data_IF_197964774861
#
_entry.id   IF_197964774861
#
_cell.length_a   1.000
_cell.length_b   1.000
_cell.length_c   1.000
_cell.angle_alpha   90.00
_cell.angle_beta   90.00
_cell.angle_gamma   90.00
#
_symmetry.space_group_name_H-M   'P 1'
#
loop_
_entity.id
_entity.type
_entity.pdbx_description
1 polymer ?
#
# COMPACT_ATOMS: atom_id res chain seq x y z
N UNK A 1 29.65 -24.57 -8.35
CA UNK A 1 28.38 -24.76 -8.76
C UNK A 1 27.05 -23.63 -9.30
N UNK A 2 27.37 -23.25 -9.70
CA UNK A 2 26.13 -22.02 -9.75
C UNK A 2 24.98 -22.92 -9.92
N UNK A 3 24.28 -22.59 -8.90
CA UNK A 3 23.02 -22.83 -9.32
C UNK A 3 21.86 -21.79 -9.98
N UNK A 4 21.33 -21.81 -10.84
CA UNK A 4 21.13 -20.91 -12.09
C UNK A 4 20.02 -20.58 -11.20
N UNK A 5 19.46 -19.60 -10.82
CA UNK A 5 18.24 -19.33 -10.06
C UNK A 5 16.99 -18.75 -11.22
N UNK A 6 16.63 -19.73 -11.81
CA UNK A 6 15.70 -19.00 -12.93
C UNK A 6 14.33 -17.90 -12.22
N UNK A 7 14.07 -17.29 -12.51
CA UNK A 7 12.57 -16.63 -11.60
C UNK A 7 11.47 -16.94 -12.30
N UNK A 8 10.69 -17.43 -11.19
CA UNK A 8 9.70 -17.87 -11.35
C UNK A 8 8.58 -18.08 -12.41
N UNK A 9 8.31 -18.38 -13.28
CA UNK A 9 7.60 -18.33 -14.51
C UNK A 9 6.04 -17.17 -13.84
N UNK A 10 5.82 -16.46 -14.79
CA UNK A 10 4.48 -15.32 -14.55
C UNK A 10 3.79 -15.76 -13.57
N UNK A 11 3.58 -15.02 -12.17
CA UNK A 11 2.91 -15.26 -10.80
C UNK A 11 1.61 -16.11 -11.54
N UNK A 12 0.84 -17.52 -10.88
CA UNK A 12 -0.14 -17.56 -11.16
C UNK A 12 -1.50 -16.52 -10.97
N UNK A 13 -2.14 -16.88 -12.09
CA UNK A 13 -3.58 -15.79 -12.77
C UNK A 13 -4.23 -15.72 -11.43
N UNK A 14 -4.63 -14.08 -11.00
CA UNK A 14 -5.36 -14.25 -9.58
C UNK A 14 -6.94 -14.57 -10.45
N UNK A 15 -7.57 -15.45 -9.26
CA UNK A 15 -9.01 -16.36 -9.07
C UNK A 15 -9.52 -15.25 -9.77
N UNK A 16 -9.65 -13.93 -9.30
CA UNK A 16 -10.91 -12.94 -9.56
C UNK A 16 -9.86 -11.60 -10.24
N UNK A 17 -10.39 -10.90 -10.76
CA UNK A 17 -9.69 -9.32 -11.48
C UNK A 17 -9.29 -8.70 -10.46
N UNK A 18 -8.07 -7.96 -10.04
CA UNK A 18 -7.54 -6.91 -8.82
C UNK A 18 -7.52 -5.43 -9.56
N UNK A 19 -7.95 -4.78 -9.00
CA UNK A 19 -7.64 -3.08 -8.80
C UNK A 19 -7.31 -2.61 -7.54
N UNK A 20 -5.96 -2.12 -8.21
CA UNK A 20 -4.92 -1.91 -6.88
C UNK A 20 -5.09 -0.08 -6.84
N UNK A 21 -4.93 0.56 -5.93
CA UNK A 21 -4.71 1.66 -5.55
C UNK A 21 -3.83 1.91 -4.52
N UNK A 22 -2.78 3.00 -4.19
CA UNK A 22 -2.11 3.33 -3.61
C UNK A 22 -2.04 4.77 -3.46
N UNK A 23 -2.42 5.57 -2.29
CA UNK A 23 -2.32 6.92 -1.75
C UNK A 23 -0.27 7.04 -1.98
N UNK A 24 -0.43 8.56 -2.31
CA UNK A 24 0.83 9.29 -2.33
C UNK A 24 1.69 9.55 -0.94
N UNK A 25 0.90 10.33 0.17
CA UNK A 25 2.03 10.68 0.97
C UNK A 25 1.93 9.75 2.30
N UNK A 26 3.15 9.42 2.91
CA UNK A 26 3.13 8.46 3.61
C UNK A 26 2.88 7.39 3.21
N UNK A 27 2.82 6.49 1.82
CA UNK A 27 2.69 5.52 1.43
C UNK A 27 3.74 5.18 0.02
N UNK A 28 3.63 5.83 -0.65
CA UNK A 28 4.66 6.02 -2.01
C UNK A 28 5.89 6.95 -1.96
N UNK A 29 5.26 8.29 -1.34
CA UNK A 29 6.39 9.59 -0.62
C UNK A 29 6.53 9.12 0.71
N UNK A 30 7.58 9.48 1.10
CA UNK A 30 8.03 9.05 2.92
C UNK A 30 7.69 10.76 3.29
N UNK A 31 6.72 11.37 3.05
CA UNK A 31 6.18 12.75 3.02
C UNK A 31 6.30 13.36 4.42
N UNK A 32 6.04 13.10 5.39
CA UNK A 32 6.36 13.22 7.01
C UNK A 32 7.70 13.47 7.20
N UNK A 33 8.24 12.54 6.90
CA UNK A 33 9.62 12.09 7.07
C UNK A 33 10.20 13.38 6.20
N UNK A 34 9.84 13.69 4.93
CA UNK A 34 11.02 14.60 4.66
C UNK A 34 10.63 15.89 4.94
N UNK A 35 9.09 16.19 5.39
CA UNK A 35 8.87 17.41 6.67
C UNK A 35 9.70 17.77 7.81
N UNK A 36 9.77 16.48 8.54
CA UNK A 36 10.53 16.38 9.90
C UNK A 36 12.21 17.21 9.74
N UNK A 37 13.13 16.55 8.66
CA UNK A 37 14.23 16.82 8.17
C UNK A 37 14.23 17.64 7.52
N UNK A 38 13.38 18.91 6.95
CA UNK A 38 13.66 20.12 6.82
C UNK A 38 13.45 19.78 5.05
N UNK A 39 13.85 18.73 4.69
CA UNK A 39 14.25 18.47 2.83
C UNK A 39 12.57 19.27 2.53
N UNK A 40 11.79 19.14 2.39
CA UNK A 40 10.38 20.16 2.04
C UNK A 40 10.76 21.23 2.11
N UNK A 41 11.24 21.81 2.95
CA UNK A 41 11.68 23.88 2.98
C UNK A 41 12.68 23.74 2.45
N UNK A 42 13.79 23.24 2.39
CA UNK A 42 15.04 23.38 1.57
C UNK A 42 14.59 23.38 0.07
N UNK A 43 14.05 22.58 -0.27
CA UNK A 43 13.78 22.83 -1.49
C UNK A 43 12.08 23.18 -2.30
N UNK A 44 12.26 24.39 -1.05
CA UNK A 44 10.81 25.11 -1.37
C UNK A 44 9.51 24.71 -1.60
N UNK A 45 9.13 23.34 -1.01
CA UNK A 45 7.90 22.30 -1.35
C UNK A 45 6.77 23.28 -0.63
N UNK A 46 6.97 23.58 0.85
CA UNK A 46 6.27 23.74 1.61
C UNK A 46 7.13 25.43 2.30
N UNK A 47 5.97 26.36 2.47
CA UNK A 47 6.23 27.73 3.43
C UNK A 47 6.51 27.25 4.78
N UNK A 48 7.66 27.20 5.01
CA UNK A 48 7.79 27.54 6.75
C UNK A 48 9.38 27.30 7.07
N UNK A 49 9.79 28.35 8.28
CA UNK A 49 11.42 28.59 8.65
C UNK A 49 11.29 26.99 9.58
N UNK A 50 12.61 26.12 9.14
CA UNK A 50 13.45 25.21 10.27
C UNK A 50 12.65 25.68 11.22
N UNK A 51 12.24 25.03 12.09
CA UNK A 51 11.85 25.36 13.91
C UNK A 51 13.03 24.57 14.38
N UNK A 52 14.57 25.05 14.89
CA UNK A 52 15.25 23.84 15.49
C UNK A 52 14.29 23.16 16.56
N UNK A 53 14.81 21.85 16.67
CA UNK A 53 14.13 21.25 17.84
C UNK A 53 15.41 21.55 18.79
N UNK A 54 15.28 22.20 20.05
CA UNK A 54 15.98 22.21 21.56
C UNK A 54 17.68 21.64 21.45
N UNK A 55 17.48 22.56 21.49
CA UNK A 55 19.58 22.25 21.53
C UNK A 55 19.40 23.39 22.98
N UNK A 56 19.25 22.50 23.55
CA UNK A 56 19.25 23.13 25.06
C UNK A 56 20.61 22.63 25.97
N UNK A 57 21.65 23.02 25.09
CA UNK A 57 22.93 23.55 25.77
C UNK A 57 23.08 24.03 24.46
N UNK A 58 23.61 25.63 25.02
CA UNK A 58 24.07 26.74 24.61
C UNK A 58 25.19 26.88 23.68
N UNK A 59 25.09 26.30 22.36
CA UNK A 59 26.12 26.43 21.20
C UNK A 59 25.75 27.69 20.13
N UNK A 60 26.75 28.66 19.84
CA UNK A 60 26.02 29.75 18.90
C UNK A 60 25.15 28.87 17.64
N UNK A 61 23.92 29.73 16.96
CA UNK A 61 23.28 29.86 16.14
C UNK A 61 23.93 30.19 15.21
N UNK A 62 24.72 28.94 14.11
CA UNK A 62 25.00 28.91 13.03
C UNK A 62 24.36 29.45 12.48
N UNK A 63 24.03 30.68 11.43
CA UNK A 63 23.50 30.59 10.17
C UNK A 63 23.58 29.22 9.22
N UNK A 64 22.72 28.31 9.55
CA UNK A 64 22.77 27.52 8.49
C UNK A 64 21.99 27.17 7.40
N UNK A 65 22.96 27.00 6.18
CA UNK A 65 22.35 26.78 5.08
C UNK A 65 21.19 26.21 5.00
N UNK A 66 20.85 26.03 3.78
CA UNK A 66 19.57 25.52 3.52
C UNK A 66 20.11 24.13 3.71
N UNK A 67 19.44 23.32 4.57
CA UNK A 67 20.12 21.93 4.70
C UNK A 67 19.96 21.27 3.20
N UNK A 68 20.79 20.76 2.96
CA UNK A 68 20.88 20.08 1.23
C UNK A 68 20.76 18.22 2.12
N UNK A 69 20.38 17.84 1.07
CA UNK A 69 20.48 15.76 1.44
C UNK A 69 21.45 16.02 1.63
N UNK A 70 21.50 15.10 3.11
CA UNK A 70 22.74 14.37 3.19
C UNK A 70 22.53 12.94 2.46
N UNK A 71 24.40 12.49 2.33
CA UNK A 71 24.48 11.02 1.45
C UNK A 71 23.44 10.35 2.68
N UNK A 72 22.81 10.19 3.97
CA UNK A 72 22.18 9.63 4.92
C UNK A 72 20.70 9.66 4.18
N UNK A 73 20.11 10.72 3.96
CA UNK A 73 19.05 10.75 3.41
C UNK A 73 18.78 10.59 1.98
N UNK A 74 19.98 10.63 0.86
CA UNK A 74 19.90 9.79 -0.15
C UNK A 74 19.73 8.41 -0.32
N UNK A 75 20.92 7.99 0.52
CA UNK A 75 20.75 6.20 0.75
C UNK A 75 19.37 5.68 1.61
N UNK A 76 18.77 6.58 1.97
CA UNK A 76 17.15 5.88 2.52
C UNK A 76 16.52 6.27 1.57
N UNK A 77 16.48 7.62 0.91
CA UNK A 77 15.21 7.46 -0.07
C UNK A 77 15.54 6.35 -1.25
N UNK A 78 16.76 5.85 -1.34
CA UNK A 78 17.26 5.29 -2.79
C UNK A 78 16.68 3.54 -2.25
N UNK A 79 17.01 3.22 -0.99
CA UNK A 79 16.07 2.40 -0.46
C UNK A 79 15.22 2.04 -0.47
N UNK A 80 14.23 3.23 -0.22
CA UNK A 80 12.85 3.29 -0.06
C UNK A 80 12.31 3.01 -1.32
N UNK A 81 12.92 4.02 -2.44
CA UNK A 81 12.33 3.77 -3.85
C UNK A 81 12.16 2.17 -4.42
N UNK A 82 13.42 1.56 -4.03
CA UNK A 82 13.42 0.28 -4.65
C UNK A 82 12.39 -0.85 -4.13
N UNK A 83 11.98 -0.17 -2.34
CA UNK A 83 10.76 -1.49 -2.40
C UNK A 83 9.02 -0.83 -2.87
N UNK A 84 9.65 0.45 -3.28
CA UNK A 84 7.73 1.35 -3.71
C UNK A 84 7.88 0.51 -5.19
N UNK A 85 9.04 0.71 -5.92
CA UNK A 85 9.07 0.30 -7.55
C UNK A 85 8.90 -1.12 -7.16
N UNK A 86 9.72 -2.26 -6.29
CA UNK A 86 9.28 -3.95 -6.40
C UNK A 86 7.63 -3.94 -5.91
N UNK A 87 6.86 -3.25 -5.06
CA UNK A 87 5.41 -3.43 -4.99
C UNK A 87 4.42 -3.02 -5.98
N UNK A 88 5.00 -1.71 -6.11
CA UNK A 88 4.41 -1.71 -7.68
C UNK A 88 4.24 -2.42 -8.59
N UNK A 89 5.21 -2.84 -9.17
CA UNK A 89 5.35 -3.43 -10.12
C UNK A 89 4.88 -5.02 -9.88
N UNK A 90 4.79 -5.60 -8.86
CA UNK A 90 4.23 -6.86 -8.37
C UNK A 90 3.11 -6.37 -7.94
N UNK A 91 2.03 -5.59 -7.37
CA UNK A 91 0.94 -4.99 -7.73
C UNK A 91 0.13 -5.37 -9.43
N UNK A 92 0.83 -4.88 -10.46
CA UNK A 92 0.72 -4.58 -11.70
C UNK A 92 0.48 -6.06 -12.16
N UNK A 93 1.72 -6.76 -11.67
CA UNK A 93 0.76 -8.62 -12.32
C UNK A 93 -0.15 -9.05 -12.19
N UNK A 94 -1.32 -8.21 -11.29
CA UNK A 94 -2.76 -8.79 -10.99
C UNK A 94 -3.53 -8.04 -11.32
N UNK A 95 -3.22 -6.78 -12.31
CA UNK A 95 -4.56 -5.99 -12.38
C UNK A 95 -3.59 -4.61 -12.67
N UNK A 96 -4.69 -3.47 -13.33
CA UNK A 96 -4.44 -2.33 -13.36
C UNK A 96 -4.07 -1.72 -11.93
N UNK A 97 -3.08 -0.63 -12.04
CA UNK A 97 -2.74 0.02 -10.61
C UNK A 97 -2.71 1.50 -11.00
N UNK A 98 -3.21 1.98 -9.47
CA UNK A 98 -3.73 3.82 -9.53
C UNK A 98 -3.13 4.01 -8.00
N UNK A 99 -1.85 5.19 -8.31
CA UNK A 99 -2.01 6.00 -7.73
C UNK A 99 -3.03 7.51 -7.14
N UNK A 100 -3.79 7.43 -5.97
CA UNK A 100 -4.98 8.20 -5.59
C UNK A 100 -4.52 9.14 -4.58
N UNK A 101 -4.27 10.14 -5.14
CA UNK A 101 -3.79 11.42 -3.72
C UNK A 101 -5.28 12.36 -3.85
N UNK A 102 -4.91 12.86 -2.00
CA UNK A 102 -5.44 14.09 -1.69
C UNK A 102 -5.20 15.67 -2.11
N UNK A 103 -3.75 14.77 -2.41
CA UNK A 103 -2.55 16.42 -2.94
C UNK A 103 -3.03 16.49 -4.27
N UNK A 104 -2.34 17.88 -4.66
CA UNK A 104 -2.49 18.89 -6.26
C UNK A 104 -1.46 16.86 -6.90
N UNK A 105 -1.59 17.08 -8.24
CA UNK A 105 -0.42 16.66 -9.27
C UNK A 105 0.76 17.48 -9.31
N UNK A 106 0.86 18.55 -9.38
CA UNK A 106 2.15 19.49 -8.80
C UNK A 106 2.84 18.61 -7.32
N UNK A 107 2.20 18.72 -6.46
CA UNK A 107 2.65 17.71 -5.11
C UNK A 107 3.50 16.48 -5.61
N UNK A 108 2.84 16.23 -6.31
CA UNK A 108 3.15 14.72 -6.50
C UNK A 108 4.71 14.71 -7.77
N UNK A 109 4.53 15.78 -8.46
CA UNK A 109 5.30 15.71 -9.90
C UNK A 109 6.57 16.24 -8.92
N UNK A 110 6.66 17.27 -7.85
CA UNK A 110 8.06 18.04 -7.37
C UNK A 110 8.33 16.92 -6.29
N UNK A 111 7.46 16.27 -5.60
CA UNK A 111 8.61 15.45 -4.54
C UNK A 111 8.76 14.04 -5.69
N UNK A 112 8.31 13.74 -6.35
CA UNK A 112 9.11 12.32 -7.33
C UNK A 112 10.03 12.99 -8.05
N UNK A 113 10.33 14.50 -8.35
CA UNK A 113 11.64 14.69 -8.95
C UNK A 113 12.52 15.10 -7.91
N UNK A 114 12.56 15.29 -6.74
CA UNK A 114 13.40 15.90 -5.99
C UNK A 114 13.79 14.58 -4.91
N UNK A 115 13.11 13.87 -4.72
CA UNK A 115 13.36 12.74 -3.48
C UNK A 115 13.22 11.40 -4.30
N UNK A 116 12.02 10.93 -5.19
CA UNK A 116 12.50 9.38 -5.64
C UNK A 116 12.09 9.75 -6.88
N UNK A 117 13.51 10.05 -8.00
CA UNK A 117 13.91 9.91 -9.10
C UNK A 117 13.58 8.61 -10.24
N UNK A 118 13.35 7.71 -9.16
CA UNK A 118 13.94 6.31 -10.11
C UNK A 118 11.88 5.61 -9.98
N UNK A 119 11.34 6.24 -8.97
CA UNK A 119 10.20 6.23 -9.03
C UNK A 119 9.08 6.69 -9.46
N UNK A 120 9.39 8.33 -9.98
CA UNK A 120 9.06 9.34 -11.29
C UNK A 120 9.42 8.71 -12.73
N UNK A 121 10.82 8.10 -13.07
CA UNK A 121 10.94 7.09 -14.14
C UNK A 121 10.05 6.32 -14.05
N UNK A 122 9.57 5.41 -13.53
CA UNK A 122 8.88 4.28 -13.17
C UNK A 122 7.40 4.27 -13.58
N UNK A 123 6.86 5.84 -13.03
CA UNK A 123 5.24 6.09 -13.42
C UNK A 123 5.83 6.30 -15.03
N UNK A 124 6.32 7.60 -14.97
CA UNK A 124 6.77 8.24 -16.55
C UNK A 124 6.51 7.14 -17.88
N UNK A 125 7.04 5.90 -17.47
CA UNK A 125 7.69 4.72 -18.31
C UNK A 125 6.44 3.36 -18.12
N UNK A 126 5.65 3.85 -17.46
CA UNK A 126 4.55 2.63 -17.14
C UNK A 126 2.92 3.49 -17.84
N UNK A 127 2.50 2.76 -18.61
CA UNK A 127 0.99 2.39 -19.63
C UNK A 127 -0.07 2.38 -18.48
N UNK A 128 0.30 1.24 -17.33
CA UNK A 128 -0.44 0.93 -16.64
C UNK A 128 -0.96 0.85 -14.99
N UNK A 129 0.32 2.33 -14.57
CA UNK A 129 0.40 2.76 -13.37
C UNK A 129 -0.33 3.88 -13.55
N UNK A 130 -1.17 5.13 -13.21
CA UNK A 130 -1.95 6.11 -13.13
C UNK A 130 -1.58 6.45 -12.12
N UNK A 131 -1.41 8.01 -12.29
CA UNK A 131 -1.51 8.97 -11.01
C UNK A 131 -2.86 10.04 -11.10
N UNK A 132 -3.47 9.97 -10.26
CA UNK A 132 -4.65 10.56 -10.19
C UNK A 132 -4.61 11.61 -8.99
N UNK A 133 -4.70 12.66 -9.20
CA UNK A 133 -5.50 13.70 -7.88
C UNK A 133 -7.01 13.66 -7.74
N UNK A 134 -6.94 12.97 -6.73
CA UNK A 134 -8.63 12.72 -5.97
C UNK A 134 -9.08 14.19 -6.16
N UNK A 135 -8.32 15.11 -5.30
CA UNK A 135 -8.67 16.67 -5.06
C UNK A 135 -9.08 17.08 -6.47
N UNK A 136 -8.28 17.21 -7.52
CA UNK A 136 -8.41 17.83 -8.26
C UNK A 136 -9.59 17.28 -9.55
N UNK A 137 -9.54 15.88 -9.56
CA UNK A 137 -10.18 15.23 -10.55
C UNK A 137 -12.05 15.30 -9.64
N UNK A 138 -12.10 15.78 -8.44
CA UNK A 138 -13.04 15.99 -7.49
C UNK A 138 -14.03 17.70 -7.90
N UNK A 139 -13.14 18.53 -8.08
CA UNK A 139 -13.08 20.15 -7.89
C UNK A 139 -13.87 20.37 -9.23
N UNK A 140 -13.25 19.98 -10.52
CA UNK A 140 -13.46 19.72 -11.46
C UNK A 140 -14.43 18.99 -12.16
N UNK A 141 -15.12 17.88 -11.44
CA UNK A 141 -16.70 17.53 -11.41
C UNK A 141 -17.46 17.94 -10.96
N UNK A 142 -17.28 18.62 -9.78
CA UNK A 142 -18.15 19.27 -9.12
C UNK A 142 -18.64 20.62 -10.39
N UNK A 143 -17.32 21.67 -10.41
CA UNK A 143 -17.70 22.83 -11.68
C UNK A 143 -18.12 22.37 -12.44
N UNK A 144 -18.63 21.40 -13.18
CA UNK A 144 -19.05 20.95 -14.22
C UNK A 144 -20.68 20.31 -14.39
N UNK A 145 -20.73 19.68 -12.93
CA UNK A 145 -22.51 19.59 -12.68
C UNK A 145 -22.77 19.90 -11.80
N UNK A 146 -23.91 20.39 -11.21
CA UNK A 146 -24.81 20.41 -10.58
C UNK A 146 -25.47 19.15 -9.40
N UNK A 147 -25.16 18.10 -10.14
CA UNK A 147 -25.94 16.82 -9.50
C UNK A 147 -24.55 16.78 -8.28
N UNK A 148 -25.29 15.99 -7.50
CA UNK A 148 -24.76 15.88 -6.10
C UNK A 148 -23.54 14.68 -6.71
N UNK A 149 -22.66 14.74 -5.87
CA UNK A 149 -21.23 13.55 -6.78
C UNK A 149 -21.23 12.73 -5.26
N UNK A 150 -22.62 12.37 -4.69
CA UNK A 150 -22.46 11.27 -3.75
C UNK A 150 -23.07 11.50 -2.16
N UNK A 151 -22.71 10.60 -1.18
CA UNK A 151 -23.13 10.80 -0.09
C UNK A 151 -22.06 11.85 0.41
N UNK A 152 -22.59 12.83 1.14
CA UNK A 152 -21.35 14.03 1.50
C UNK A 152 -20.85 14.69 0.31
N UNK A 153 -21.51 15.11 -0.15
CA UNK A 153 -20.72 16.26 -0.81
C UNK A 153 -20.09 17.54 0.24
N UNK A 154 -19.02 16.93 1.21
CA UNK A 154 -18.54 18.00 1.99
C UNK A 154 -17.12 18.21 1.14
N UNK A 155 -16.39 18.36 0.35
CA UNK A 155 -15.31 18.16 -0.22
C UNK A 155 -13.92 18.24 0.67
N UNK A 156 -14.18 16.51 1.09
CA UNK A 156 -13.14 15.80 2.30
C UNK A 156 -12.49 14.68 0.86
N UNK A 157 -11.46 14.84 1.81
CA UNK A 157 -10.76 13.77 0.96
C UNK A 157 -10.81 12.56 0.77
N UNK A 158 -12.12 12.07 2.02
CA UNK A 158 -12.90 10.46 1.47
C UNK A 158 -13.53 11.05 0.47
N UNK A 159 -14.60 12.02 0.23
CA UNK A 159 -15.26 12.12 -0.68
C UNK A 159 -14.53 12.48 -2.06
N UNK A 160 -13.42 12.81 -2.16
CA UNK A 160 -12.58 12.95 -3.38
C UNK A 160 -12.24 11.93 -3.70
N UNK A 161 -11.95 10.49 -2.69
CA UNK A 161 -11.41 9.12 -3.10
C UNK A 161 -12.50 8.46 -3.25
N UNK A 162 -13.72 8.84 -2.71
CA UNK A 162 -14.95 7.30 -3.14
C UNK A 162 -15.47 8.17 -4.60
N UNK A 163 -15.26 9.59 -4.73
CA UNK A 163 -15.76 9.98 -6.34
C UNK A 163 -14.80 9.12 -7.36
N UNK A 164 -13.33 9.33 -7.22
CA UNK A 164 -12.71 8.92 -7.90
C UNK A 164 -12.46 7.45 -8.35
N UNK A 165 -12.63 6.55 -6.94
CA UNK A 165 -12.30 5.08 -7.11
C UNK A 165 -13.75 4.96 -8.06
N UNK A 166 -15.13 5.34 -7.69
CA UNK A 166 -16.14 5.32 -8.54
C UNK A 166 -15.82 5.49 -9.69
N UNK A 167 -15.27 6.51 -10.36
CA UNK A 167 -14.91 6.93 -11.52
C UNK A 167 -13.81 6.34 -12.60
N UNK A 168 -12.76 5.36 -11.71
CA UNK A 168 -12.13 4.46 -11.88
C UNK A 168 -12.94 2.95 -12.44
N UNK A 169 -13.96 2.63 -11.43
CA UNK A 169 -14.16 1.25 -11.66
C UNK A 169 -15.86 1.60 -12.99
N UNK A 170 -16.03 2.92 -13.40
CA UNK A 170 -16.87 3.20 -14.53
C UNK A 170 -15.66 2.88 -15.56
N UNK A 171 -14.95 3.87 -15.49
CA UNK A 171 -13.63 3.27 -16.78
C UNK A 171 -13.10 1.89 -16.88
N UNK A 172 -13.36 1.20 -15.98
CA UNK A 172 -12.55 -0.01 -16.37
C UNK A 172 -13.79 -1.23 -16.38
N UNK A 173 -14.99 -0.31 -16.70
CA UNK A 173 -16.65 -1.35 -17.01
C UNK A 173 -16.45 -2.74 -16.09
N UNK A 174 -16.47 -2.38 -14.80
CA UNK A 174 -16.10 -3.41 -14.05
C UNK A 174 -17.51 -4.21 -13.79
N UNK A 175 -18.69 -3.87 -13.81
CA UNK A 175 -19.92 -4.30 -13.98
C UNK A 175 -19.68 -5.45 -15.35
N UNK A 176 -19.60 -5.25 -16.37
CA UNK A 176 -19.61 -5.42 -17.53
C UNK A 176 -18.19 -6.76 -17.09
N UNK A 177 -17.33 -6.65 -16.88
CA UNK A 177 -15.94 -7.76 -16.13
C UNK A 177 -16.92 -8.97 -15.47
N UNK A 178 -17.30 -7.96 -13.96
CA UNK A 178 -17.98 -9.00 -13.09
C UNK A 178 -19.44 -9.92 -13.59
N UNK A 179 -20.24 -9.34 -15.22
CA UNK A 179 -21.26 -9.97 -15.70
C UNK A 179 -20.97 -11.15 -16.34
N UNK A 180 -20.09 -11.34 -17.37
CA UNK A 180 -19.10 -11.96 -18.13
C UNK A 180 -18.31 -12.89 -17.48
N UNK A 181 -17.85 -12.83 -16.04
CA UNK A 181 -17.51 -13.62 -15.46
C UNK A 181 -18.69 -14.61 -15.37
N UNK A 182 -19.30 -13.98 -14.07
CA UNK A 182 -20.78 -14.97 -13.83
C UNK A 182 -21.18 -15.67 -14.63
N UNK A 183 -21.24 -15.54 -16.08
CA UNK A 183 -22.00 -16.33 -17.48
C UNK A 183 -21.10 -17.64 -17.65
N UNK A 184 -19.60 -16.85 -17.85
CA UNK A 184 -18.35 -17.91 -17.74
C UNK A 184 -18.18 -18.75 -17.12
N UNK A 185 -18.07 -18.62 -15.48
CA UNK A 185 -18.05 -19.88 -14.71
C UNK A 185 -19.02 -19.37 -13.36
N UNK A 186 -19.94 -19.95 -13.20
CA UNK A 186 -21.34 -20.02 -12.71
C UNK A 186 -20.69 -20.05 -10.96
N UNK A 187 -19.76 -21.19 -10.60
CA UNK A 187 -19.51 -21.85 -9.66
C UNK A 187 -18.23 -20.84 -8.98
N UNK A 188 -17.78 -19.66 -9.68
CA UNK A 188 -16.31 -18.84 -9.38
C UNK A 188 -17.38 -17.62 -8.58
N UNK A 189 -17.26 -16.83 -8.08
CA UNK A 189 -17.37 -15.51 -7.18
C UNK A 189 -16.50 -14.62 -8.85
N UNK A 190 -17.88 -13.89 -9.10
CA UNK A 190 -17.41 -13.19 -10.13
C UNK A 190 -16.73 -11.94 -9.72
N UNK A 191 -17.23 -11.19 -8.22
CA UNK A 191 -16.31 -10.05 -7.76
C UNK A 191 -14.99 -9.95 -7.81
N UNK A 192 -15.21 -8.65 -8.56
CA UNK A 192 -13.44 -7.96 -8.59
C UNK A 192 -13.25 -7.39 -7.21
N UNK A 193 -12.29 -7.84 -7.02
CA UNK A 193 -11.11 -7.03 -5.73
C UNK A 193 -10.64 -5.72 -6.37
N UNK A 194 -10.97 -4.69 -5.17
CA UNK A 194 -10.17 -3.41 -5.17
C UNK A 194 -9.55 -3.35 -4.01
N UNK A 195 -7.88 -3.07 -4.37
CA UNK A 195 -7.39 -3.17 -2.84
C UNK A 195 -6.64 -1.72 -2.86
N UNK A 196 -7.00 -0.90 -1.78
CA UNK A 196 -6.88 0.10 -1.41
C UNK A 196 -5.72 -0.03 -0.49
N UNK A 197 -4.35 0.74 -0.53
CA UNK A 197 -3.43 0.81 0.43
C UNK A 197 -2.96 2.27 0.47
N UNK A 198 -2.64 2.91 1.97
CA UNK A 198 -2.66 4.12 2.46
C UNK A 198 -2.63 4.22 4.01
N UNK A 199 -1.81 5.36 4.03
CA UNK A 199 -2.28 6.07 5.58
C UNK A 199 -3.23 6.68 5.88
N UNK A 200 -4.15 7.12 5.22
CA UNK A 200 -4.76 7.59 5.82
C UNK A 200 -6.76 6.78 6.38
N UNK A 201 -7.44 7.25 6.50
CA UNK A 201 -8.76 6.40 6.72
C UNK A 201 -9.49 6.78 5.78
N UNK A 202 -9.23 7.69 5.12
CA UNK A 202 -9.94 8.35 3.52
C UNK A 202 -9.85 7.45 2.62
N UNK A 203 -8.78 7.10 1.93
CA UNK A 203 -9.09 5.83 0.93
C UNK A 203 -9.12 4.08 1.31
N UNK A 204 -9.32 4.05 3.17
CA UNK A 204 -9.82 2.79 3.00
C UNK A 204 -11.11 2.57 3.57
N UNK A 205 -12.28 3.59 3.94
CA UNK A 205 -13.37 3.86 4.19
C UNK A 205 -13.94 4.38 2.50
N UNK A 206 -13.18 4.72 1.58
CA UNK A 206 -13.64 5.07 0.08
C UNK A 206 -13.40 3.43 -1.09
N UNK A 207 -12.56 2.61 -0.37
CA UNK A 207 -12.73 1.49 -0.73
C UNK A 207 -13.80 0.49 -0.33
N UNK A 208 -13.93 0.78 0.83
CA UNK A 208 -15.06 -0.38 2.00
C UNK A 208 -16.72 0.74 1.47
N UNK A 209 -16.90 1.45 0.98
CA UNK A 209 -18.21 2.49 0.70
C UNK A 209 -18.22 1.64 -1.01
N UNK A 210 -17.17 1.56 -1.47
CA UNK A 210 -17.44 0.47 -2.83
C UNK A 210 -18.16 -0.57 -2.90
N UNK A 211 -17.74 -1.76 -2.00
CA UNK A 211 -18.39 -2.45 -1.59
C UNK A 211 -19.55 -2.64 -0.99
N UNK A 212 -19.66 -1.78 -0.57
CA UNK A 212 -21.07 -1.52 0.35
C UNK A 212 -22.38 -1.37 -0.79
N UNK A 213 -21.60 0.00 -1.90
CA UNK A 213 -22.49 0.39 -3.03
C UNK A 213 -23.00 -0.81 -4.23
N UNK A 214 -21.96 -1.77 -4.38
CA UNK A 214 -22.08 -2.58 -5.11
C UNK A 214 -21.57 -4.18 -5.08
N UNK A 215 -22.46 -4.73 -3.52
CA UNK A 215 -21.77 -6.04 -2.59
C UNK A 215 -21.74 -7.18 -3.56
N UNK A 216 -22.60 -7.38 -4.75
CA UNK A 216 -22.28 -8.46 -5.86
C UNK A 216 -21.19 -8.50 -6.43
N UNK A 217 -20.75 -7.45 -6.86
CA UNK A 217 -19.82 -6.79 -7.84
C UNK A 217 -18.33 -6.74 -7.22
N UNK A 218 -18.21 -6.05 -5.98
CA UNK A 218 -16.82 -5.82 -5.47
C UNK A 218 -16.75 -6.29 -4.33
N UNK A 219 -15.36 -6.30 -4.09
CA UNK A 219 -14.82 -7.06 -2.81
C UNK A 219 -13.76 -6.05 -2.61
N UNK A 220 -13.59 -5.11 -1.36
CA UNK A 220 -13.16 -3.98 -0.72
C UNK A 220 -12.00 -4.54 -0.01
N UNK A 221 -10.98 -4.64 0.13
CA UNK A 221 -9.42 -4.72 0.39
C UNK A 221 -8.25 -4.01 0.95
N UNK A 222 -8.09 -3.79 2.68
CA UNK A 222 -7.63 -2.33 2.35
C UNK A 222 -6.09 -2.84 3.51
N UNK A 223 -4.85 -1.50 3.52
CA UNK A 223 -4.13 -1.79 4.05
C UNK A 223 -3.60 -0.67 4.58
N UNK A 224 -4.32 -0.25 5.47
CA UNK A 224 -4.02 0.77 6.41
C UNK A 224 -2.58 0.76 7.05
N UNK A 225 -1.45 1.78 6.25
CA UNK A 225 -0.35 2.23 6.84
C UNK A 225 -0.56 3.01 8.23
N UNK A 226 0.70 3.26 8.83
CA UNK A 226 0.73 3.98 9.75
C UNK A 226 0.94 5.34 9.45
N UNK A 227 0.35 6.43 10.13
CA UNK A 227 0.53 7.78 9.69
C UNK A 227 1.24 8.68 10.26
N UNK A 228 2.37 9.49 10.11
CA UNK A 228 3.46 10.21 10.00
C UNK A 228 4.85 8.89 10.02
N UNK A 229 5.24 8.01 9.32
CA UNK A 229 5.90 7.13 9.63
C UNK A 229 7.16 7.71 9.62
N UNK A 230 8.75 7.19 10.14
CA UNK A 230 9.89 7.07 10.06
C UNK A 230 10.20 6.36 8.81
N UNK A 231 10.95 6.67 7.58
CA UNK A 231 11.31 6.55 6.27
C UNK A 231 11.24 4.71 6.59
N UNK A 232 12.19 4.70 7.58
CA UNK A 232 12.76 3.04 7.80
C UNK A 232 11.22 2.27 8.05
N UNK A 233 10.07 2.92 8.87
CA UNK A 233 8.65 2.08 9.14
C UNK A 233 7.80 1.59 8.22
N UNK A 234 8.43 3.58 7.16
CA UNK A 234 7.35 3.16 5.33
C UNK A 234 8.09 2.02 4.75
N UNK A 235 9.49 2.36 4.98
CA UNK A 235 9.99 0.63 4.09
C UNK A 235 9.80 -1.02 4.60
N UNK A 236 9.24 -0.94 5.89
CA UNK A 236 9.16 -2.07 6.70
C UNK A 236 7.39 -2.55 5.87
N UNK A 237 6.81 -1.04 5.91
CA UNK A 237 5.43 -1.38 5.46
C UNK A 237 5.11 -1.71 4.26
N UNK A 238 6.07 -0.86 3.09
CA UNK A 238 5.72 -0.94 2.00
C UNK A 238 6.08 -2.65 1.65
N UNK A 239 7.34 -3.29 1.95
CA UNK A 239 7.93 -4.38 2.31
C UNK A 239 7.39 -5.63 2.38
N UNK A 240 6.53 -5.12 3.73
CA UNK A 240 5.15 -6.22 4.52
C UNK A 240 4.40 -6.35 3.18
N UNK A 241 3.85 -4.96 2.87
CA UNK A 241 2.77 -5.25 1.92
C UNK A 241 3.15 -6.00 0.61
N UNK A 242 4.21 -5.68 0.15
CA UNK A 242 4.63 -6.62 -0.70
C UNK A 242 4.74 -8.13 -1.05
N UNK A 243 4.95 -8.59 0.49
CA UNK A 243 5.28 -9.81 0.68
C UNK A 243 3.40 -10.52 1.17
N UNK A 244 2.51 -9.72 1.95
CA UNK A 244 1.59 -10.85 1.62
C UNK A 244 0.69 -10.01 0.12
N UNK A 245 1.52 -9.16 -0.34
CA UNK A 245 0.36 -8.51 -1.44
C UNK A 245 -0.89 -9.77 -2.30
N UNK A 246 0.42 -11.01 -2.48
CA UNK A 246 -0.77 -12.42 -3.25
C UNK A 246 -1.65 -12.88 -2.69
N UNK A 247 -1.33 -12.64 -1.23
CA UNK A 247 -2.42 -13.59 -0.32
C UNK A 247 -3.50 -12.45 0.30
N UNK A 248 -3.67 -11.49 -0.25
CA UNK A 248 -4.21 -9.94 -0.38
C UNK A 248 -4.79 -10.39 -1.32
N UNK A 249 -4.62 -10.66 -2.63
CA UNK A 249 -5.66 -10.70 -4.05
C UNK A 249 -5.99 -12.07 -3.73
N UNK A 250 -5.61 -13.28 -3.31
CA UNK A 250 -6.22 -14.79 -2.94
C UNK A 250 -7.51 -14.42 -2.22
N UNK A 251 -7.11 -13.68 -1.13
CA UNK A 251 -8.60 -14.35 -0.12
C UNK A 251 -10.12 -13.64 -0.57
N UNK A 252 -10.56 -14.74 0.01
CA UNK A 252 -12.07 -14.87 -0.24
C UNK A 252 -12.87 -14.13 -0.29
N UNK A 253 -12.70 -13.52 1.37
CA UNK A 253 -13.63 -12.53 1.48
C UNK A 253 -13.35 -11.04 1.47
N UNK A 254 -13.95 -10.23 2.45
CA UNK A 254 -13.28 -8.38 2.21
C UNK A 254 -12.14 -8.81 3.28
N UNK A 255 -11.35 -7.83 3.06
CA UNK A 255 -9.92 -7.43 3.88
C UNK A 255 -9.84 -5.95 4.69
N UNK A 256 -9.77 -6.23 5.85
CA UNK A 256 -9.18 -4.72 6.50
C UNK A 256 -7.63 -4.92 7.78
N UNK A 257 -6.50 -4.63 7.11
CA UNK A 257 -5.54 -4.80 7.87
C UNK A 257 -4.81 -3.61 8.02
N UNK A 258 -4.49 -3.33 9.21
CA UNK A 258 -3.89 -2.31 9.80
C UNK A 258 -2.38 -2.77 10.22
N UNK A 259 -1.50 -1.24 9.80
CA UNK A 259 0.01 -1.89 9.97
C UNK A 259 0.03 -0.91 11.42
N UNK A 260 0.75 -1.82 12.45
CA UNK A 260 0.75 -0.94 14.15
C UNK A 260 1.65 -1.47 14.16
N UNK A 261 2.51 0.09 15.11
CA UNK A 261 3.74 -0.33 15.90
C UNK A 261 3.47 -1.39 17.54
N UNK A 262 4.52 -2.30 17.60
CA UNK A 262 4.57 -3.47 18.11
C UNK A 262 5.48 -3.11 18.89
N UNK A 263 6.32 -3.43 19.99
CA UNK A 263 7.28 -3.92 20.50
C UNK A 263 8.90 -3.63 19.73
N UNK A 264 8.77 -2.45 19.50
CA UNK A 264 9.56 -1.77 18.05
C UNK A 264 9.56 -2.64 16.69
N UNK A 265 9.04 -3.09 16.26
CA UNK A 265 8.13 -3.29 15.41
C UNK A 265 7.28 -2.86 14.44
N UNK A 266 7.11 -3.35 13.48
CA UNK A 266 5.78 -3.19 12.93
C UNK A 266 5.37 -4.78 12.49
N UNK A 267 3.76 -4.65 13.00
CA UNK A 267 2.89 -5.79 12.77
C UNK A 267 1.81 -6.09 11.36
N UNK A 268 1.24 -6.86 11.12
CA UNK A 268 0.02 -6.55 10.47
C UNK A 268 -1.42 -7.43 11.33
N UNK A 269 -2.12 -6.16 11.87
CA UNK A 269 -3.32 -6.66 12.53
C UNK A 269 -4.67 -6.49 11.58
N UNK A 270 -5.18 -8.10 11.16
CA UNK A 270 -6.39 -8.29 10.61
C UNK A 270 -7.95 -7.16 11.76
N UNK A 271 -8.40 -6.26 11.38
CA UNK A 271 -9.78 -5.91 11.65
C UNK A 271 -11.01 -6.42 11.20
N UNK A 272 -11.59 -6.83 12.01
CA UNK A 272 -12.96 -7.83 12.21
C UNK A 272 -13.73 -6.49 10.87
N UNK A 273 -14.29 -6.78 10.20
CA UNK A 273 -15.06 -6.12 9.24
C UNK A 273 -16.63 -6.59 9.57
N UNK A 274 -17.76 -5.82 9.96
CA UNK A 274 -19.18 -6.52 10.35
C UNK A 274 -19.50 -6.85 9.10
N UNK A 275 -19.79 -7.95 9.52
CA UNK A 275 -20.73 -9.47 8.51
C UNK A 275 -19.68 -10.06 7.68
N UNK A 276 -18.94 -10.32 8.59
CA UNK A 276 -17.72 -11.77 8.37
C UNK A 276 -18.04 -12.62 9.34
N UNK A 277 -18.68 -13.69 8.68
CA UNK A 277 -18.99 -14.67 10.06
C UNK A 277 -17.41 -15.40 10.85
N UNK A 278 -17.18 -15.14 11.79
CA UNK A 278 -15.86 -15.14 12.70
C UNK A 278 -15.13 -16.35 12.04
N UNK A 279 -13.74 -15.82 11.58
CA UNK A 279 -12.72 -16.79 11.33
C UNK A 279 -12.87 -17.34 12.42
N UNK A 280 -13.05 -19.07 12.49
CA UNK A 280 -12.07 -19.94 13.41
C UNK A 280 -10.69 -19.42 13.47
N UNK A 281 -9.83 -18.83 14.44
CA UNK A 281 -8.45 -18.96 14.84
C UNK A 281 -8.07 -20.06 14.56
N UNK A 282 -7.61 -20.65 13.73
CA UNK A 282 -6.57 -21.94 13.78
C UNK A 282 -5.70 -21.36 14.10
N UNK A 283 -5.45 -22.26 16.08
CA UNK A 283 -4.04 -21.67 16.20
C UNK A 283 -3.26 -22.88 15.72
N UNK A 284 -1.58 -22.31 15.14
CA UNK A 284 -0.31 -22.96 14.92
C UNK A 284 -0.05 -23.72 16.24
N UNK A 285 -0.10 -24.73 15.44
CA UNK A 285 0.47 -26.37 16.78
C UNK A 285 1.93 -25.61 16.51
N UNK A 286 2.22 -25.90 18.19
CA UNK A 286 3.34 -25.42 18.71
C UNK A 286 4.63 -26.40 18.36
N UNK A 287 6.14 -26.01 17.78
CA UNK A 287 7.02 -26.62 17.64
C UNK A 287 7.48 -27.92 18.47
N UNK A 288 6.69 -29.26 17.27
CA UNK A 288 7.69 -30.69 18.07
C UNK A 288 8.78 -30.61 18.63
N UNK A 289 9.38 -30.87 19.64
CA UNK A 289 10.58 -30.81 19.95
C UNK A 289 10.76 -32.44 19.62
N UNK A 290 11.90 -32.32 18.88
CA UNK A 290 12.32 -33.65 18.28
C UNK A 290 13.45 -33.98 19.10
N UNK A 291 12.73 -34.94 20.14
CA UNK A 291 14.27 -35.86 21.13
C UNK A 291 14.66 -36.77 20.27
N UNK A 292 16.21 -36.70 20.20
CA UNK A 292 16.82 -37.73 19.85
C UNK A 292 16.68 -38.57 20.29
N UNK A 293 16.50 -39.95 20.16
CA UNK A 293 16.54 -40.96 21.23
C UNK A 293 18.10 -41.88 20.73
N UNK A 294 18.65 -41.62 21.74
CA UNK A 294 20.22 -42.42 21.73
C UNK A 294 20.00 -43.74 21.33
N UNK A 295 20.94 -44.32 20.26
CA UNK A 295 21.13 -45.44 20.23
C UNK A 295 21.45 -47.11 20.93
N UNK A 296 21.23 -48.19 19.87
CA UNK A 296 21.61 -49.07 20.63
C UNK A 296 19.98 -50.49 20.71
N UNK A 297 20.72 -51.54 20.15
CA UNK A 297 21.61 -52.32 20.07
C UNK A 297 22.29 -52.79 19.08
N UNK A 298 23.53 -53.71 19.17
CA UNK A 298 24.45 -54.41 18.33
C UNK A 298 24.56 -56.00 19.25
N UNK A 299 23.96 -57.11 18.06
CA UNK A 299 23.51 -58.11 18.80
C UNK A 299 24.92 -59.10 18.60
N UNK A 300 24.08 -60.28 19.07
CA UNK A 300 24.85 -61.71 19.26
C UNK A 300 25.97 -61.74 20.21
N UNK A 301 25.14 -62.66 21.30
CA UNK A 301 26.08 -64.11 21.30
C UNK A 301 25.26 -65.06 22.75
N UNK A 302 24.89 -65.82 22.31
CA UNK A 302 24.50 -67.03 22.91
C UNK A 302 25.78 -68.24 22.88
N UNK A 303 26.19 -69.03 23.29
CA UNK A 303 25.22 -69.77 24.15
C UNK A 303 25.77 -70.23 25.57
N UNK A 304 24.99 -70.58 26.58
CA UNK A 304 24.98 -72.04 27.61
C UNK A 304 23.77 -71.82 28.48
#
# INVERSE_FOLDING_TARGET
>A
MDVDYEPPSSPPKPRRPVISVFDWDDTVCPSSWLHREGLLAAYKLVDGPVEPQDSSFGGQASESSPHEMSPGHRLALHQFEEHVIALLQYARQFGPVFIVTAAKLQWVRSCAEYFLPRVLQTLIKSETVHVISAREFYLGRKQRSAAPLGPGDEGTPLAWKATTFNAICTHLRVDEVAQRRAQSSPSRSSRVNFISVGDSFSERDACRMLELSAPSVMRSKTVKYLEQPHVLELMDQVRMTRVIYEQICRHAGGLDLHMVRSRGSIQVLQVDTPGQAPSTARSNPSPRRHSVATGGPIGARTPL
#
